data_IF_996534809773
#
_entry.id   IF_996534809773
#
_cell.length_a   1.000
_cell.length_b   1.000
_cell.length_c   1.000
_cell.angle_alpha   90.00
_cell.angle_beta   90.00
_cell.angle_gamma   90.00
#
_symmetry.space_group_name_H-M   'P 1'
#
loop_
_entity.id
_entity.type
_entity.pdbx_description
1 polymer ?
#
# COMPACT_ATOMS: atom_id res chain seq x y z
N UNK A 1 11.63 12.61 -4.76
CA UNK A 1 11.03 11.31 -4.85
C UNK A 1 9.35 11.49 -3.97
N UNK A 2 8.85 10.36 -4.89
CA UNK A 2 7.17 10.28 -4.44
C UNK A 2 7.40 9.72 -3.01
N UNK A 3 6.70 9.67 -2.20
CA UNK A 3 6.23 8.54 -1.06
C UNK A 3 5.16 7.66 -1.80
N UNK A 4 5.52 6.68 -2.26
CA UNK A 4 5.12 5.93 -2.58
C UNK A 4 4.39 4.70 -1.87
N UNK A 5 6.00 4.26 -0.52
CA UNK A 5 5.86 3.08 -0.22
C UNK A 5 6.36 1.91 -1.05
N UNK A 6 6.39 1.64 -2.09
CA UNK A 6 6.58 0.29 -2.41
C UNK A 6 8.38 -0.35 -2.41
N UNK A 7 8.97 -1.33 -2.10
CA UNK A 7 10.56 -1.64 -2.31
C UNK A 7 11.03 -1.70 -3.45
N UNK A 8 10.57 -1.89 -4.54
CA UNK A 8 10.74 -1.61 -5.87
C UNK A 8 11.14 -0.49 -6.09
N UNK A 9 10.99 0.53 -5.73
CA UNK A 9 11.81 2.20 -5.56
C UNK A 9 12.15 2.82 -4.74
N UNK A 10 12.57 2.00 -3.59
CA UNK A 10 13.33 2.67 -2.09
C UNK A 10 14.73 2.21 -2.73
N UNK A 11 15.38 1.70 -3.25
CA UNK A 11 17.04 1.46 -3.69
C UNK A 11 17.65 3.12 -3.98
N UNK A 12 16.89 4.10 -4.82
CA UNK A 12 17.32 5.43 -5.07
C UNK A 12 17.43 6.12 -3.71
N UNK A 13 16.64 5.67 -2.75
CA UNK A 13 16.57 6.53 -0.92
C UNK A 13 18.03 5.80 -0.50
N UNK A 14 18.02 4.75 -0.84
CA UNK A 14 19.01 4.24 0.37
C UNK A 14 20.26 4.92 -0.61
N UNK A 15 20.67 4.76 -1.84
CA UNK A 15 21.75 5.33 -3.09
C UNK A 15 21.93 6.64 -1.94
N UNK A 16 20.34 7.27 -2.35
CA UNK A 16 21.21 8.80 -2.21
C UNK A 16 21.48 9.16 -0.73
N UNK A 17 20.96 8.32 0.47
CA UNK A 17 21.42 8.45 1.86
C UNK A 17 23.07 7.84 1.81
N UNK A 18 23.61 7.26 1.17
CA UNK A 18 24.60 6.32 0.94
C UNK A 18 25.89 7.30 0.76
N UNK A 19 25.13 8.29 -0.58
CA UNK A 19 26.20 9.26 -1.40
C UNK A 19 26.17 10.66 -0.27
N UNK A 20 25.40 10.97 0.82
CA UNK A 20 25.01 12.14 1.68
C UNK A 20 24.34 13.14 0.59
N UNK A 21 23.66 12.81 -0.83
CA UNK A 21 22.19 13.43 -1.62
C UNK A 21 20.93 13.62 -0.51
N UNK A 22 20.77 15.05 -0.80
CA UNK A 22 19.75 15.72 -0.41
C UNK A 22 18.28 14.88 -1.37
N UNK A 23 17.51 14.36 -0.46
CA UNK A 23 16.66 13.90 -1.19
C UNK A 23 14.79 14.67 -0.48
N UNK A 24 14.69 15.07 -1.49
CA UNK A 24 13.16 15.78 -1.39
C UNK A 24 12.16 14.58 -1.63
N UNK A 25 11.26 14.73 -0.76
CA UNK A 25 9.76 13.81 -0.50
C UNK A 25 8.68 14.35 -0.54
N UNK A 26 8.33 13.86 -2.13
CA UNK A 26 6.52 14.69 -2.03
C UNK A 26 5.89 14.00 -1.25
N UNK A 27 5.20 13.97 -0.39
CA UNK A 27 4.01 14.09 1.01
C UNK A 27 2.85 12.95 0.08
N UNK A 28 2.35 12.59 0.96
CA UNK A 28 0.82 11.29 0.14
C UNK A 28 -0.32 12.16 0.28
N UNK A 29 -1.22 12.68 -0.85
CA UNK A 29 -2.15 13.41 -1.05
C UNK A 29 -3.12 12.78 0.25
N UNK A 30 -3.96 13.77 0.69
CA UNK A 30 -5.15 13.00 1.65
C UNK A 30 -5.94 12.31 0.96
N UNK A 31 -6.59 10.80 1.59
CA UNK A 31 -7.61 9.92 0.84
C UNK A 31 -8.43 10.26 1.21
N UNK A 32 -9.43 9.24 0.73
CA UNK A 32 -11.10 9.12 1.58
C UNK A 32 -10.52 7.80 2.36
N UNK A 33 -11.17 7.82 3.76
CA UNK A 33 -10.87 6.80 4.48
C UNK A 33 -11.89 5.30 4.16
N UNK A 34 -11.23 4.76 3.59
CA UNK A 34 -11.43 3.39 2.64
C UNK A 34 -11.26 1.99 3.22
N UNK A 35 -11.91 1.03 3.32
CA UNK A 35 -11.18 -0.11 3.85
C UNK A 35 -10.31 -0.51 2.92
N UNK A 36 -8.67 -0.56 3.14
CA UNK A 36 -7.60 -0.92 2.89
C UNK A 36 -6.33 -1.68 3.34
N UNK A 37 -5.71 -2.21 2.38
CA UNK A 37 -5.12 -3.25 3.43
C UNK A 37 -3.31 -3.05 3.35
N UNK A 38 -2.57 -2.96 4.21
CA UNK A 38 -1.22 -2.96 3.91
C UNK A 38 -0.11 -4.09 3.15
N UNK A 39 -0.97 -5.08 3.29
CA UNK A 39 -0.19 -6.31 2.70
C UNK A 39 -0.83 -7.29 1.53
N UNK A 40 -0.40 -7.75 0.48
CA UNK A 40 -1.27 -8.75 -0.26
C UNK A 40 -1.94 -9.96 0.19
N UNK A 41 -1.66 -10.81 1.25
CA UNK A 41 -2.17 -11.39 1.63
C UNK A 41 -3.12 -10.87 2.77
N UNK A 42 -3.56 -9.46 3.69
CA UNK A 42 -4.52 -8.93 4.36
C UNK A 42 -5.37 -8.57 3.57
N UNK A 43 -5.34 -8.29 2.05
CA UNK A 43 -6.19 -7.16 0.44
C UNK A 43 -7.04 -9.16 0.34
N UNK A 44 -5.81 -9.84 0.06
CA UNK A 44 -7.07 -11.16 -0.49
C UNK A 44 -7.84 -12.37 0.69
N UNK A 45 -7.38 -11.99 2.12
CA UNK A 45 -8.51 -12.17 3.45
C UNK A 45 -9.78 -11.37 3.01
N UNK A 46 -9.71 -9.82 2.85
CA UNK A 46 -11.06 -9.39 2.79
C UNK A 46 -11.39 -9.31 1.73
N UNK A 47 -11.07 -9.27 0.19
CA UNK A 47 -11.54 -9.67 -0.86
C UNK A 47 -12.17 -11.57 -0.26
N UNK A 48 -11.64 -12.43 0.41
CA UNK A 48 -11.91 -13.48 0.15
C UNK A 48 -13.41 -13.26 1.23
N UNK A 49 -13.65 -12.40 2.52
CA UNK A 49 -14.45 -12.81 2.71
C UNK A 49 -15.74 -11.07 2.33
N UNK A 50 -15.30 -10.44 1.54
CA UNK A 50 -16.27 -9.81 0.98
C UNK A 50 -17.14 -10.66 -0.10
N UNK A 51 -16.18 -11.54 -0.66
CA UNK A 51 -16.88 -12.74 -2.19
C UNK A 51 -17.34 -13.79 -1.46
N UNK A 52 -17.79 -14.07 -0.55
CA UNK A 52 -17.94 -14.74 0.31
C UNK A 52 -19.94 -15.21 -0.45
N UNK A 53 -19.81 -16.52 -0.63
CA UNK A 53 -21.33 -16.72 -1.66
C UNK A 53 -22.71 -16.39 -0.60
N UNK A 54 -22.95 -15.59 -2.05
CA UNK A 54 -24.65 -15.32 -1.82
C UNK A 54 -25.35 -16.11 -1.14
N UNK A 55 -24.83 -17.15 -1.07
CA UNK A 55 -26.00 -18.61 -1.14
C UNK A 55 -26.38 -18.82 0.72
N UNK A 56 -25.72 -17.96 1.38
CA UNK A 56 -25.50 -18.55 3.35
C UNK A 56 -26.49 -16.80 3.63
N UNK A 57 -26.61 -16.07 2.87
CA UNK A 57 -27.23 -14.53 3.28
C UNK A 57 -29.01 -14.42 3.14
N UNK A 58 -29.12 -16.11 3.41
CA UNK A 58 -30.86 -16.32 3.95
C UNK A 58 -31.59 -17.27 2.82
N UNK A 59 -31.60 -18.62 2.90
CA UNK A 59 -32.73 -18.67 3.09
C UNK A 59 -32.99 -19.80 4.71
#
# INVERSE_FOLDING_TARGET
SKNSGGEATYGKIAAARALGIEVVMIRRPTLPDVASAETVEALAAMVGHFLGPAAERGV
#
